data_IF_737762881547
#
_entry.id   IF_737762881547
#
_cell.length_a   1.000
_cell.length_b   1.000
_cell.length_c   1.000
_cell.angle_alpha   90.00
_cell.angle_beta   90.00
_cell.angle_gamma   90.00
#
_symmetry.space_group_name_H-M   'P 1'
#
loop_
_entity.id
_entity.type
_entity.pdbx_description
1 polymer ?
#
# COMPACT_ATOMS: atom_id res chain seq x y z
N UNK A 1 12.27 -9.87 18.36
CA UNK A 1 12.92 -10.39 16.92
C UNK A 1 13.24 -8.70 15.70
N UNK A 2 14.50 -8.37 15.83
CA UNK A 2 14.47 -6.69 15.15
C UNK A 2 13.89 -7.03 13.77
N UNK A 3 13.09 -5.96 13.06
CA UNK A 3 12.60 -6.21 11.66
C UNK A 3 13.64 -6.62 11.16
N UNK A 4 14.65 -6.18 10.99
CA UNK A 4 16.04 -6.06 10.02
C UNK A 4 17.39 -7.19 9.95
N UNK A 5 16.39 -7.84 11.06
CA UNK A 5 17.42 -9.41 11.14
C UNK A 5 17.34 -10.02 10.13
N UNK A 6 18.62 -10.63 9.59
CA UNK A 6 18.92 -11.26 7.97
C UNK A 6 18.77 -10.09 6.99
N UNK A 7 18.40 -9.16 6.51
CA UNK A 7 19.09 -8.13 5.68
C UNK A 7 20.15 -8.00 5.93
N UNK A 8 20.71 -8.04 4.63
CA UNK A 8 22.45 -7.48 3.84
C UNK A 8 22.48 -6.01 4.32
N UNK A 9 23.80 -5.93 5.51
CA UNK A 9 24.20 -4.62 5.53
C UNK A 9 23.79 -3.13 4.40
N UNK A 10 24.05 -3.62 3.42
CA UNK A 10 23.96 -2.45 2.08
C UNK A 10 22.40 -2.31 1.64
N UNK A 11 21.68 -2.84 2.64
CA UNK A 11 20.10 -2.89 2.44
C UNK A 11 19.08 -1.71 3.38
N UNK A 12 18.54 -0.81 2.73
CA UNK A 12 17.78 0.28 3.93
C UNK A 12 16.31 -0.45 3.88
N UNK A 13 15.88 -0.36 4.56
CA UNK A 13 14.00 -0.82 4.76
C UNK A 13 13.47 0.40 4.17
N UNK A 14 13.08 0.70 3.56
CA UNK A 14 11.70 1.24 2.63
C UNK A 14 11.22 2.35 3.37
N UNK A 15 10.63 1.95 4.73
CA UNK A 15 10.53 3.35 5.44
C UNK A 15 11.48 4.22 5.99
N UNK A 16 13.06 4.09 5.90
CA UNK A 16 14.16 4.71 5.74
C UNK A 16 14.38 5.44 4.71
N UNK A 17 14.17 5.46 3.13
CA UNK A 17 14.15 5.50 2.52
C UNK A 17 13.65 7.53 2.25
N UNK A 18 14.55 8.31 1.64
CA UNK A 18 14.07 9.25 1.51
C UNK A 18 12.97 10.13 1.23
N UNK A 19 12.42 9.01 -0.04
CA UNK A 19 11.06 8.96 -0.48
C UNK A 19 9.61 9.25 0.88
N UNK A 20 10.14 7.94 1.29
CA UNK A 20 9.16 7.41 2.42
C UNK A 20 9.49 8.38 3.52
N UNK A 21 10.54 8.92 3.81
CA UNK A 21 10.23 9.57 5.01
C UNK A 21 9.98 11.19 4.84
N UNK A 22 9.83 11.59 3.42
CA UNK A 22 9.06 12.75 3.18
C UNK A 22 7.77 12.58 3.03
N UNK A 23 7.43 11.48 2.87
CA UNK A 23 5.64 10.84 2.74
C UNK A 23 5.36 10.89 4.55
N UNK A 24 6.20 10.14 5.32
CA UNK A 24 6.13 10.11 6.56
C UNK A 24 5.83 11.52 7.25
N UNK A 25 6.93 12.44 6.99
CA UNK A 25 6.65 13.66 7.47
C UNK A 25 5.35 14.39 7.25
N UNK A 26 4.40 14.53 5.99
CA UNK A 26 3.23 14.77 5.55
C UNK A 26 2.32 14.13 6.84
N UNK A 27 2.26 13.35 6.86
CA UNK A 27 1.51 12.11 7.82
C UNK A 27 1.48 12.42 9.43
N UNK A 28 2.90 12.97 9.99
CA UNK A 28 3.52 13.66 11.16
C UNK A 28 2.89 14.73 11.80
N UNK A 29 2.87 15.72 10.52
CA UNK A 29 2.52 16.85 10.33
C UNK A 29 0.48 16.91 10.55
N UNK A 30 0.09 16.23 9.91
CA UNK A 30 -1.17 15.74 9.87
C UNK A 30 -2.24 15.85 11.04
N UNK A 31 -1.20 14.49 11.80
CA UNK A 31 -1.41 14.15 13.54
C UNK A 31 -1.44 14.76 14.12
N UNK A 32 -0.22 15.79 13.68
CA UNK A 32 0.28 16.94 14.87
C UNK A 32 -1.13 17.71 15.15
N UNK A 33 -1.66 18.41 14.06
CA UNK A 33 -2.72 19.09 13.32
C UNK A 33 -3.77 18.53 14.54
N UNK A 34 -3.94 17.51 13.72
CA UNK A 34 -5.18 16.78 14.51
C UNK A 34 -5.31 16.47 15.82
N UNK A 35 -3.92 16.55 16.48
CA UNK A 35 -4.08 16.12 18.14
C UNK A 35 -3.89 18.07 19.35
N UNK A 36 -4.16 18.87 17.84
CA UNK A 36 -4.44 20.21 18.49
C UNK A 36 -5.57 20.66 18.96
N UNK A 37 -6.72 19.95 18.31
CA UNK A 37 -8.56 20.32 19.19
C UNK A 37 -8.62 19.47 20.26
N UNK A 38 -8.17 18.70 20.20
CA UNK A 38 -8.38 18.06 21.91
C UNK A 38 -7.54 18.30 23.06
N UNK A 39 -6.21 18.68 22.47
CA UNK A 39 -5.32 19.44 23.45
C UNK A 39 -5.89 21.04 24.20
N UNK A 40 -5.83 21.72 23.54
CA UNK A 40 -7.23 22.71 23.34
C UNK A 40 -8.18 22.70 24.26
N UNK A 41 -9.04 21.69 23.97
CA UNK A 41 -10.46 21.31 24.57
C UNK A 41 -9.79 20.38 26.42
N UNK A 42 -8.48 19.99 26.58
CA UNK A 42 -8.45 19.86 27.75
C UNK A 42 -8.22 20.97 28.29
N UNK A 43 -7.04 21.83 27.64
CA UNK A 43 -6.80 23.35 28.86
C UNK A 43 -7.75 23.65 29.18
N UNK A 44 -8.96 23.88 28.00
CA UNK A 44 -9.84 24.55 28.44
C UNK A 44 -11.18 24.10 29.28
N UNK A 45 -11.38 22.70 29.70
CA UNK A 45 -12.04 21.90 30.23
C UNK A 45 -11.47 21.62 31.75
N UNK A 46 -10.20 21.47 31.51
CA UNK A 46 -9.51 21.20 33.25
C UNK A 46 -9.99 20.07 33.65
N UNK A 47 -9.99 19.93 34.80
CA UNK A 47 -10.69 18.46 35.83
C UNK A 47 -11.67 18.09 35.66
N UNK A 48 -12.74 18.71 34.95
CA UNK A 48 -14.00 18.45 34.51
C UNK A 48 -14.59 17.07 33.32
N UNK A 49 -15.68 17.05 33.49
CA UNK A 49 -15.78 15.98 33.09
C UNK A 49 -16.02 16.28 31.20
N UNK A 50 -16.00 17.37 30.79
CA UNK A 50 -15.15 18.10 29.04
C UNK A 50 -14.24 17.64 28.86
N UNK A 51 -13.20 18.01 30.12
CA UNK A 51 -11.66 17.70 30.42
C UNK A 51 -11.57 15.94 30.14
N UNK A 52 -11.82 15.47 30.82
CA UNK A 52 -12.04 13.94 30.39
C UNK A 52 -12.38 13.05 29.06
N UNK A 53 -13.14 13.45 28.50
CA UNK A 53 -13.63 13.57 27.11
C UNK A 53 -13.10 13.58 26.44
N UNK A 54 -12.48 14.79 26.22
CA UNK A 54 -11.14 15.47 25.26
C UNK A 54 -9.98 14.70 25.43
N UNK A 55 -9.89 14.34 26.90
CA UNK A 55 -8.83 13.60 27.45
C UNK A 55 -8.68 11.56 26.63
N UNK A 56 -10.06 11.28 26.19
CA UNK A 56 -10.14 10.03 26.01
C UNK A 56 -9.87 10.29 24.32
N UNK A 57 -10.68 11.20 23.71
CA UNK A 57 -10.14 11.65 22.33
C UNK A 57 -8.29 11.68 21.95
N UNK A 58 -8.25 12.07 23.03
CA UNK A 58 -6.69 12.33 22.77
C UNK A 58 -5.71 11.40 22.88
N UNK A 59 -5.93 10.16 23.22
CA UNK A 59 -5.58 8.94 23.64
C UNK A 59 -5.82 8.11 22.74
N UNK A 60 -7.17 8.17 21.96
CA UNK A 60 -7.63 7.54 20.48
C UNK A 60 -6.61 7.86 19.65
N UNK A 61 -6.41 8.86 19.48
CA UNK A 61 -5.94 9.48 17.97
C UNK A 61 -4.18 9.38 18.20
N UNK A 62 -3.77 9.46 19.24
CA UNK A 62 -2.47 8.80 19.78
C UNK A 62 -2.19 7.84 19.70
N UNK A 63 -2.88 6.85 19.87
CA UNK A 63 -3.11 4.79 19.54
C UNK A 63 -3.24 4.51 18.26
N UNK A 64 -4.23 5.39 17.24
CA UNK A 64 -4.30 5.26 16.12
C UNK A 64 -3.08 5.59 15.38
N UNK A 65 -2.43 6.71 15.62
CA UNK A 65 -0.96 7.48 15.43
C UNK A 65 0.30 6.60 15.22
N UNK A 66 0.27 5.99 16.88
CA UNK A 66 1.02 4.92 17.07
C UNK A 66 1.36 3.49 16.14
N UNK A 67 -0.29 2.91 15.89
CA UNK A 67 -0.27 1.80 15.19
C UNK A 67 0.01 1.95 13.82
N UNK A 68 -0.39 3.06 13.24
CA UNK A 68 -0.12 3.44 11.76
C UNK A 68 1.47 3.87 11.39
N UNK A 69 2.20 4.04 12.67
CA UNK A 69 3.60 4.42 12.80
C UNK A 69 4.02 3.42 12.40
N UNK A 70 3.99 2.48 13.74
CA UNK A 70 4.80 1.05 13.49
C UNK A 70 3.91 0.60 11.97
N UNK A 71 3.22 -0.08 11.56
CA UNK A 71 2.30 0.08 10.50
C UNK A 71 3.77 0.24 9.22
N UNK A 72 4.08 1.55 9.50
CA UNK A 72 4.99 1.78 8.11
C UNK A 72 6.21 1.84 8.36
N UNK A 73 6.79 1.13 9.48
CA UNK A 73 8.35 1.42 9.87
C UNK A 73 8.16 -0.18 9.17
N UNK A 74 7.46 -1.34 9.73
CA UNK A 74 7.21 -2.52 9.60
C UNK A 74 6.85 -3.15 8.01
N UNK A 75 7.08 -1.96 6.87
CA UNK A 75 6.99 -2.00 5.49
C UNK A 75 7.76 -3.51 5.04
N UNK A 76 7.30 -4.74 4.65
CA UNK A 76 7.76 -5.71 4.94
C UNK A 76 9.07 -5.59 3.10
N UNK A 77 9.32 -4.67 2.60
CA UNK A 77 10.44 -4.44 1.81
C UNK A 77 11.53 -3.61 2.08
N UNK A 78 12.91 -3.89 1.27
CA UNK A 78 13.61 -2.56 1.46
C UNK A 78 14.48 -3.28 0.18
N UNK A 79 15.35 -1.82 -0.08
CA UNK A 79 16.19 -1.69 -1.41
C UNK A 79 17.52 -1.38 -1.44
N UNK A 80 18.34 -1.46 -1.98
CA UNK A 80 19.87 -0.80 -2.01
C UNK A 80 19.84 0.15 -2.28
N UNK A 81 21.18 1.34 -2.09
CA UNK A 81 21.47 2.23 -2.42
C UNK A 81 21.48 2.66 -3.63
N UNK A 82 21.53 2.12 -4.23
CA UNK A 82 21.54 2.38 -6.03
C UNK A 82 20.14 2.53 -6.62
N UNK A 83 18.98 2.60 -5.81
CA UNK A 83 17.53 1.92 -6.01
C UNK A 83 17.01 3.74 -6.47
N UNK A 84 16.39 4.25 -7.03
CA UNK A 84 15.74 5.44 -7.63
C UNK A 84 14.93 5.97 -6.23
N UNK A 85 14.85 5.23 -5.46
CA UNK A 85 14.21 5.95 -4.35
C UNK A 85 14.75 6.29 -3.03
N UNK A 86 16.50 6.04 -3.19
CA UNK A 86 17.62 6.84 -2.47
C UNK A 86 17.46 8.15 -3.15
N UNK A 87 17.25 8.62 -4.38
CA UNK A 87 17.58 9.69 -4.57
C UNK A 87 18.92 10.04 -4.98
N UNK A 88 20.05 8.76 -4.81
CA UNK A 88 21.34 8.58 -5.19
C UNK A 88 21.56 8.43 -6.41
N UNK A 89 22.39 8.96 -7.81
CA UNK A 89 22.56 8.60 -8.89
C UNK A 89 23.48 7.75 -8.40
N UNK A 90 23.47 6.74 -8.93
CA UNK A 90 24.23 5.24 -8.85
C UNK A 90 24.48 4.70 -10.35
N UNK A 91 25.58 3.91 -10.42
CA UNK A 91 25.75 3.37 -11.82
C UNK A 91 25.52 2.01 -11.30
N UNK A 92 25.45 1.42 -10.48
CA UNK A 92 25.39 -0.38 -9.93
C UNK A 92 24.07 -0.29 -10.33
N UNK A 93 23.06 -1.56 -10.26
CA UNK A 93 22.03 -2.06 -10.75
C UNK A 93 21.03 -1.41 -9.10
N UNK A 94 19.65 -1.19 -9.60
CA UNK A 94 19.21 -1.50 -8.21
C UNK A 94 18.61 -2.87 -7.87
N UNK A 95 18.41 -3.23 -6.30
CA UNK A 95 17.70 -4.48 -5.99
C UNK A 95 16.77 -4.02 -5.11
N UNK A 96 16.00 -5.44 -5.26
CA UNK A 96 14.72 -5.11 -4.08
C UNK A 96 14.46 -6.38 -3.46
N UNK A 97 14.36 -6.50 -2.36
CA UNK A 97 14.28 -7.59 -0.82
C UNK A 97 13.31 -7.80 -0.43
N UNK A 98 12.41 -8.97 -0.18
CA UNK A 98 11.07 -8.99 0.04
C UNK A 98 11.47 -9.76 1.81
N UNK A 99 10.39 -9.12 3.10
CA UNK A 99 10.28 -10.02 3.94
C UNK A 99 9.30 -11.07 3.82
N UNK A 100 9.56 -12.48 3.65
CA UNK A 100 8.24 -13.10 4.02
C UNK A 100 8.12 -12.95 5.85
N UNK A 101 6.81 -13.72 5.94
CA UNK A 101 6.32 -13.74 7.35
C UNK A 101 6.82 -14.90 8.07
N UNK A 102 7.86 -15.61 7.84
CA UNK A 102 8.76 -15.95 8.55
C UNK A 102 9.86 -15.82 9.28
N UNK A 103 10.43 -14.08 8.22
CA UNK A 103 11.05 -13.21 8.80
C UNK A 103 12.68 -13.60 8.28
N UNK A 104 12.56 -14.18 6.86
CA UNK A 104 13.67 -14.09 6.10
C UNK A 104 13.44 -13.20 5.03
N UNK A 105 14.45 -12.57 4.80
CA UNK A 105 14.68 -11.98 3.22
C UNK A 105 15.08 -12.69 2.23
N UNK A 106 13.85 -12.49 1.44
CA UNK A 106 14.53 -13.16 -0.18
C UNK A 106 14.60 -11.80 -1.30
N UNK A 107 15.52 -11.87 -2.40
CA UNK A 107 15.56 -11.21 -3.22
C UNK A 107 14.03 -11.35 -4.18
N UNK A 108 13.64 -10.11 -4.57
CA UNK A 108 13.00 -10.45 -5.63
C UNK A 108 13.25 -10.35 -6.82
N UNK A 109 12.66 -11.26 -7.67
CA UNK A 109 12.98 -11.78 -9.09
C UNK A 109 12.76 -10.36 -9.92
N UNK A 110 12.34 -11.16 -11.35
CA UNK A 110 12.18 -9.58 -12.06
C UNK A 110 10.93 -9.50 -12.47
N UNK A 111 9.63 -10.26 -12.12
CA UNK A 111 8.46 -10.40 -12.55
C UNK A 111 7.94 -9.36 -11.52
N UNK A 112 6.20 -9.02 -11.47
CA UNK A 112 5.91 -7.74 -10.16
C UNK A 112 4.80 -9.47 -9.69
N UNK A 113 4.52 -9.20 -8.52
CA UNK A 113 3.88 -9.53 -7.35
C UNK A 113 2.47 -9.49 -7.09
N UNK A 114 1.95 -10.53 -6.93
CA UNK A 114 0.39 -10.35 -6.46
C UNK A 114 0.26 -11.59 -4.73
N UNK A 115 -0.78 -11.05 -4.46
CA UNK A 115 -1.44 -11.71 -3.00
C UNK A 115 -2.34 -12.72 -3.61
N UNK A 116 -1.93 -14.07 -3.55
CA UNK A 116 -3.34 -15.31 -3.46
C UNK A 116 -3.27 -15.93 -1.65
N UNK A 117 -4.72 -15.58 -1.63
CA UNK A 117 -5.26 -16.29 -0.26
C UNK A 117 -4.86 -17.98 -0.62
N UNK A 118 -4.53 -18.73 0.53
CA UNK A 118 -4.57 -20.14 0.53
C UNK A 118 -5.55 -21.07 1.20
N UNK A 119 -5.97 -21.96 0.95
CA UNK A 119 -7.05 -22.72 1.50
C UNK A 119 -6.30 -23.49 2.61
N UNK A 120 -5.21 -23.63 2.93
CA UNK A 120 -4.35 -23.99 3.60
C UNK A 120 -3.74 -23.29 4.99
N UNK A 121 -3.60 -22.21 4.50
CA UNK A 121 -3.21 -21.28 5.77
C UNK A 121 -3.94 -19.51 5.77
N UNK A 122 -4.56 -19.59 6.87
CA UNK A 122 -5.19 -18.14 7.03
C UNK A 122 -3.95 -17.14 6.70
N UNK A 123 -3.98 -16.91 5.44
CA UNK A 123 -3.41 -15.34 5.05
C UNK A 123 -3.20 -15.60 3.38
N UNK A 124 -2.45 -14.64 3.39
CA UNK A 124 -1.92 -14.45 1.57
C UNK A 124 -0.69 -14.66 1.08
N UNK A 125 -0.42 -15.60 -0.14
CA UNK A 125 0.66 -16.18 -0.39
C UNK A 125 1.27 -14.89 -1.63
N UNK A 126 2.67 -14.77 -1.32
CA UNK A 126 3.20 -13.85 -2.40
C UNK A 126 3.27 -15.02 -4.00
N UNK A 127 2.50 -14.35 -4.91
CA UNK A 127 3.03 -15.04 -6.05
C UNK A 127 3.43 -14.04 -7.41
N UNK A 128 4.31 -14.04 -7.74
CA UNK A 128 5.06 -13.86 -9.44
C UNK A 128 4.15 -13.64 -10.31
N UNK A 129 3.62 -12.83 -11.17
CA UNK A 129 3.46 -12.80 -11.98
C UNK A 129 4.01 -13.28 -13.18
N UNK A 130 4.65 -14.23 -13.28
CA UNK A 130 5.35 -15.25 -14.40
C UNK A 130 4.52 -16.23 -14.78
N UNK A 131 4.90 -16.88 -15.93
CA UNK A 131 3.74 -17.49 -16.67
C UNK A 131 3.58 -18.84 -15.97
N UNK A 132 3.57 -19.20 -14.74
CA UNK A 132 3.38 -20.48 -14.27
C UNK A 132 3.20 -20.26 -12.76
N UNK A 133 2.91 -18.78 -12.73
CA UNK A 133 2.09 -18.52 -11.34
C UNK A 133 3.11 -18.71 -10.14
N UNK A 134 4.54 -18.70 -10.03
CA UNK A 134 5.01 -19.52 -8.96
C UNK A 134 5.30 -18.50 -7.58
N UNK A 135 4.78 -19.34 -6.82
CA UNK A 135 4.61 -19.18 -5.01
C UNK A 135 6.06 -18.62 -4.62
N UNK A 136 6.08 -17.22 -4.38
CA UNK A 136 7.29 -16.59 -4.31
C UNK A 136 7.38 -17.15 -2.39
N UNK A 137 6.27 -17.39 -1.57
CA UNK A 137 6.52 -17.67 -0.43
C UNK A 137 5.15 -16.71 0.38
N UNK A 138 5.22 -17.20 2.30
CA UNK A 138 4.27 -17.26 2.54
C UNK A 138 4.03 -15.49 3.05
N UNK A 139 3.22 -14.83 3.02
CA UNK A 139 3.65 -13.21 2.61
C UNK A 139 2.89 -12.49 4.37
N UNK A 140 1.45 -12.84 4.93
CA UNK A 140 1.18 -11.88 5.75
C UNK A 140 -0.32 -13.06 6.34
N UNK A 141 -0.26 -12.97 8.10
CA UNK A 141 -1.64 -13.97 8.49
C UNK A 141 -2.71 -13.26 8.56
N UNK A 142 -2.95 -12.09 7.85
CA UNK A 142 -3.99 -10.99 7.79
C UNK A 142 -4.97 -11.77 7.01
N UNK A 143 -6.24 -12.41 7.15
CA UNK A 143 -7.05 -12.93 6.35
C UNK A 143 -7.91 -12.15 5.64
N UNK A 144 -8.26 -10.95 5.75
CA UNK A 144 -8.70 -9.87 4.61
C UNK A 144 -8.18 -9.22 4.10
N UNK A 145 -7.83 -9.20 2.69
CA UNK A 145 -7.32 -7.82 2.12
C UNK A 145 -7.41 -6.18 1.92
N UNK A 146 -7.18 -6.07 3.48
CA UNK A 146 -7.42 -4.53 4.13
C UNK A 146 -6.94 -3.41 2.97
N UNK A 147 -7.63 -2.00 2.87
CA UNK A 147 -6.56 -0.65 2.43
C UNK A 147 -4.62 -0.85 2.84
N UNK A 148 -4.64 -1.09 4.14
CA UNK A 148 -3.04 -1.15 4.24
C UNK A 148 -2.22 -2.56 3.52
N UNK A 149 -2.48 -3.46 3.16
CA UNK A 149 -2.12 -5.07 2.89
C UNK A 149 -2.16 -3.95 0.98
N UNK A 150 -3.39 -3.84 0.61
CA UNK A 150 -3.36 -3.23 -0.98
C UNK A 150 -2.16 -2.21 -0.68
N UNK A 151 -1.67 -1.44 -0.38
CA UNK A 151 -0.95 0.02 -0.31
C UNK A 151 0.43 -0.45 -0.40
N UNK A 152 0.93 -1.62 0.88
CA UNK A 152 1.84 -2.47 0.67
C UNK A 152 2.44 -3.31 -0.53
N UNK A 153 1.20 -3.83 -1.17
CA UNK A 153 1.15 -4.05 -2.57
C UNK A 153 1.55 -3.55 -3.74
N UNK A 154 0.87 -2.11 -3.79
CA UNK A 154 1.35 -1.02 -4.69
C UNK A 154 3.15 -0.69 -4.70
N UNK A 155 3.22 -0.27 -3.03
CA UNK A 155 4.91 0.48 -2.87
C UNK A 155 5.20 -1.12 -3.34
N UNK A 156 5.23 -1.98 -2.99
CA UNK A 156 6.30 -3.22 -3.35
C UNK A 156 6.37 -2.98 -5.69
N UNK A 157 5.63 -3.42 -5.88
CA UNK A 157 4.85 -3.27 -7.52
C UNK A 157 5.92 -1.46 -7.68
N UNK A 158 5.50 -1.07 -7.06
CA UNK A 158 5.91 0.43 -7.62
C UNK A 158 7.92 0.22 -7.46
N UNK A 159 8.31 0.03 -6.73
CA UNK A 159 9.86 -0.41 -5.97
C UNK A 159 9.76 -1.06 -7.22
N UNK A 160 9.67 -2.30 -7.59
CA UNK A 160 10.43 -2.98 -8.53
C UNK A 160 10.27 -2.09 -10.77
N UNK A 161 8.93 -1.43 -10.55
CA UNK A 161 8.78 -0.72 -11.34
C UNK A 161 10.03 0.17 -11.23
N UNK A 162 10.54 0.67 -10.51
CA UNK A 162 11.27 1.74 -10.74
C UNK A 162 12.66 1.20 -10.43
N UNK A 163 12.94 0.24 -10.14
CA UNK A 163 14.11 -0.90 -10.58
C UNK A 163 14.26 -1.35 -11.50
N UNK A 164 13.39 -1.78 -12.18
CA UNK A 164 13.51 -2.42 -13.82
C UNK A 164 13.82 -1.30 -14.82
N UNK A 165 13.28 0.18 -14.74
CA UNK A 165 13.51 0.98 -15.26
C UNK A 165 15.00 1.75 -14.99
N UNK A 166 15.37 1.50 -14.01
CA UNK A 166 17.32 2.26 -13.73
C UNK A 166 17.93 1.08 -14.01
N UNK A 167 17.33 -0.39 -14.35
CA UNK A 167 18.20 -0.99 -14.49
C UNK A 167 18.36 -1.50 -16.44
N UNK A 168 17.39 -0.40 -16.68
CA UNK A 168 16.86 -0.46 -18.14
C UNK A 168 16.21 -2.21 -18.73
N UNK A 169 15.42 -2.39 -18.27
CA UNK A 169 14.78 -3.58 -17.98
C UNK A 169 13.70 -3.41 -18.96
N UNK A 170 13.30 -3.12 -20.74
CA UNK A 170 12.82 -3.19 -21.28
C UNK A 170 10.94 -3.98 -21.10
N UNK A 171 10.51 -2.83 -20.79
CA UNK A 171 8.58 -3.58 -20.38
C UNK A 171 7.91 -3.35 -21.36
N UNK A 172 7.51 -4.20 -22.45
CA UNK A 172 6.75 -3.92 -23.36
C UNK A 172 5.46 -3.48 -22.54
N UNK A 173 4.87 -2.61 -23.38
CA UNK A 173 3.96 -1.78 -23.65
C UNK A 173 2.43 -3.20 -23.65
N UNK A 174 2.58 -4.08 -23.97
CA UNK A 174 1.81 -4.67 -24.64
C UNK A 174 1.71 -5.88 -22.88
N UNK A 175 2.55 -6.04 -22.26
CA UNK A 175 3.10 -6.26 -21.28
C UNK A 175 2.39 -5.93 -19.66
N UNK A 176 2.93 -4.48 -19.90
CA UNK A 176 1.93 -3.20 -19.21
C UNK A 176 0.47 -3.45 -19.04
N UNK A 177 0.17 -3.39 -20.16
CA UNK A 177 -1.57 -3.39 -20.36
C UNK A 177 -2.14 -4.91 -19.90
N UNK A 178 -1.45 -6.07 -20.16
CA UNK A 178 -1.80 -7.20 -19.82
C UNK A 178 -2.42 -7.12 -17.96
N UNK A 179 -1.11 -7.09 -17.39
CA UNK A 179 -0.98 -6.68 -16.49
C UNK A 179 -1.98 -5.39 -15.40
N UNK A 180 -2.49 -3.92 -16.35
CA UNK A 180 -3.37 -3.67 -16.22
C UNK A 180 -4.75 -3.95 -16.12
N UNK A 181 -4.96 -4.92 -16.82
CA UNK A 181 -6.39 -5.58 -17.19
C UNK A 181 -6.15 -6.59 -16.32
N UNK A 182 -5.76 -7.09 -15.56
CA UNK A 182 -5.75 -8.24 -14.59
C UNK A 182 -5.25 -7.69 -12.90
N UNK A 183 -5.34 -6.58 -13.03
CA UNK A 183 -5.30 -5.33 -11.61
C UNK A 183 -6.92 -5.07 -11.42
N UNK A 184 -7.97 -6.28 -11.31
CA UNK A 184 -9.17 -5.50 -11.24
C UNK A 184 -9.71 -4.75 -10.29
N UNK A 185 -10.73 -3.39 -10.34
CA UNK A 185 -11.07 -2.61 -9.67
C UNK A 185 -11.72 -1.41 -10.15
N UNK A 186 -12.00 -1.19 -11.39
CA UNK A 186 -12.96 -0.34 -12.04
C UNK A 186 -13.57 -1.73 -11.84
N UNK A 187 -15.29 -1.27 -11.25
CA UNK A 187 -16.46 -2.57 -12.47
C UNK A 187 -16.17 -2.18 -13.48
N UNK A 188 -16.20 -3.48 -14.03
CA UNK A 188 -16.34 -3.83 -15.43
C UNK A 188 -17.28 -3.03 -15.77
N UNK A 189 -17.38 -1.95 -16.79
CA UNK A 189 -18.10 -0.96 -17.60
C UNK A 189 -19.04 -1.94 -18.37
N UNK A 190 -20.11 -2.56 -17.96
CA UNK A 190 -21.20 -3.09 -18.35
C UNK A 190 -22.26 -1.53 -19.28
N UNK A 191 -21.07 -1.56 -20.51
CA UNK A 191 -22.33 -0.87 -21.34
C UNK A 191 -24.05 -1.55 -21.48
N UNK A 192 -24.30 -1.17 -20.63
CA UNK A 192 -26.66 -1.39 -20.83
C UNK A 192 -26.35 -1.68 -22.64
N UNK A 193 -27.02 -3.26 -22.43
CA UNK A 193 -27.45 -3.32 -23.54
C UNK A 193 -28.51 -2.74 -24.22
N UNK A 194 -28.75 -2.26 -25.60
CA UNK A 194 -29.79 -1.27 -26.03
C UNK A 194 -31.01 -1.26 -25.33
N UNK A 195 -31.78 -2.31 -24.95
CA UNK A 195 -32.47 -2.81 -23.99
C UNK A 195 -32.84 -2.37 -22.76
N UNK A 196 -31.63 -2.35 -22.32
CA UNK A 196 -31.24 -1.66 -20.81
C UNK A 196 -30.77 -0.15 -20.81
N UNK A 197 -30.63 0.45 -21.92
CA UNK A 197 -30.75 1.82 -21.86
C UNK A 197 -32.02 2.74 -21.30
N UNK A 198 -33.19 2.22 -21.76
CA UNK A 198 -34.28 2.75 -21.26
C UNK A 198 -34.71 2.58 -19.88
N UNK A 199 -34.28 1.60 -19.19
CA UNK A 199 -34.30 1.88 -17.56
C UNK A 199 -33.42 2.28 -17.19
N UNK A 200 -32.13 2.60 -17.51
CA UNK A 200 -30.76 3.63 -16.80
C UNK A 200 -31.14 4.64 -17.09
N UNK A 201 -32.47 5.66 -17.87
CA UNK A 201 -33.03 6.62 -18.09
C UNK A 201 -33.02 7.58 -17.00
N UNK A 202 -32.01 8.14 -16.12
CA UNK A 202 -32.58 9.37 -15.34
C UNK A 202 -34.19 9.92 -15.61
N UNK A 203 -34.61 10.55 -13.91
CA UNK A 203 -35.86 11.20 -14.12
C UNK A 203 -35.53 12.11 -15.14
N UNK A 204 -34.74 12.81 -15.22
CA UNK A 204 -34.76 13.91 -16.40
C UNK A 204 -35.08 13.53 -17.67
N UNK A 205 -34.68 12.22 -18.53
CA UNK A 205 -34.83 12.52 -19.30
C UNK A 205 -35.70 11.46 -20.16
N UNK A 206 -36.43 11.11 -18.53
CA UNK A 206 -37.78 10.58 -19.05
C UNK A 206 -38.78 11.47 -18.72
N UNK A 207 -38.96 12.70 -18.07
CA UNK A 207 -39.51 13.87 -18.18
C UNK A 207 -39.98 14.78 -19.41
N UNK A 208 -38.05 14.62 -20.09
CA UNK A 208 -38.07 15.20 -21.72
C UNK A 208 -38.93 14.43 -22.55
N UNK A 209 -39.36 13.11 -21.99
CA UNK A 209 -39.76 12.06 -23.35
C UNK A 209 -40.97 11.90 -22.92
N UNK A 210 -41.72 12.55 -22.15
CA UNK A 210 -43.13 12.47 -21.97
C UNK A 210 -43.68 11.40 -21.39
N UNK A 211 -43.19 10.12 -21.02
CA UNK A 211 -43.55 8.99 -20.57
C UNK A 211 -43.57 9.35 -19.02
N UNK A 212 -44.60 9.07 -18.57
CA UNK A 212 -44.98 8.98 -17.67
C UNK A 212 -45.81 7.53 -16.89
#
# INVERSE_FOLDING_TARGET
>A
MQFEQGLPQHFIVFAQTPKAQEQSRRIFLQFGVALALPTIGILLGGASILGAFFLTLCLIILLIGLRQWQRWQTIPFAVNPSHPMMELDSIKEAEVMIRLQDGRWAEAGNDRYRLISDDLLPGFNLVALDDDYTIFGYFTDEKVLNSHLRRVMSLLNQSLALRDAHNQVEDDMEEARSRESMDYGLLDRDWPEELELEDAVGPIAKKLRGQE
#
